data_IF_573690553996
#
_entry.id   IF_573690553996
#
_cell.length_a   1.000
_cell.length_b   1.000
_cell.length_c   1.000
_cell.angle_alpha   90.00
_cell.angle_beta   90.00
_cell.angle_gamma   90.00
#
_symmetry.space_group_name_H-M   'P 1'
#
loop_
_entity.id
_entity.type
_entity.pdbx_description
1 polymer ?
#
# COMPACT_ATOMS: atom_id res chain seq x y z
N UNK A 1 22.61 11.01 18.54
CA UNK A 1 22.29 10.31 17.34
C UNK A 1 21.24 10.85 16.63
N UNK A 2 21.31 11.16 14.98
CA UNK A 2 20.75 11.63 14.19
C UNK A 2 19.30 10.98 14.35
N UNK A 3 18.07 12.07 14.26
CA UNK A 3 16.88 12.00 14.16
C UNK A 3 16.52 10.72 13.08
N UNK A 4 15.87 10.22 13.04
CA UNK A 4 15.59 9.30 11.68
C UNK A 4 15.05 10.00 10.61
N UNK A 5 15.07 10.10 9.18
CA UNK A 5 14.46 10.95 8.55
C UNK A 5 13.60 10.16 7.92
N UNK A 6 12.70 11.34 7.57
CA UNK A 6 11.85 10.79 6.20
C UNK A 6 12.23 9.49 5.12
N UNK A 7 12.00 8.89 4.82
CA UNK A 7 12.04 7.96 3.85
C UNK A 7 11.20 8.56 2.52
N UNK A 8 11.69 8.12 1.18
CA UNK A 8 11.07 9.22 -0.23
C UNK A 8 9.21 8.94 0.29
N UNK A 9 9.72 7.43 0.39
CA UNK A 9 7.56 6.78 0.61
C UNK A 9 6.39 7.60 1.21
N UNK A 10 7.77 7.23 2.72
CA UNK A 10 6.54 8.04 3.95
C UNK A 10 6.54 9.82 3.65
N UNK A 11 7.67 10.20 2.79
CA UNK A 11 7.27 11.96 2.57
C UNK A 11 6.56 11.76 1.28
N UNK A 12 5.92 11.08 0.58
CA UNK A 12 5.30 10.75 -0.24
C UNK A 12 3.30 10.85 0.52
N UNK A 13 3.63 9.54 1.29
CA UNK A 13 2.21 9.84 1.95
C UNK A 13 2.16 11.18 3.01
N UNK A 14 2.87 11.54 3.43
CA UNK A 14 2.65 12.64 4.40
C UNK A 14 1.99 13.77 3.85
N UNK A 15 3.10 13.88 2.05
CA UNK A 15 1.97 15.08 1.45
C UNK A 15 0.89 14.41 0.98
N UNK A 16 0.58 13.64 0.76
CA UNK A 16 -0.82 13.12 0.64
C UNK A 16 -1.73 12.87 1.39
N UNK A 17 -1.15 12.54 2.67
CA UNK A 17 -2.18 13.16 4.01
C UNK A 17 -2.55 14.56 3.98
N UNK A 18 -1.71 15.38 3.61
CA UNK A 18 -1.95 16.86 3.51
C UNK A 18 -3.15 17.26 3.27
N UNK A 19 -3.21 16.81 1.65
CA UNK A 19 -4.19 16.88 0.64
C UNK A 19 -5.70 15.91 0.77
N UNK A 20 -5.51 14.81 1.87
CA UNK A 20 -6.94 14.12 1.99
C UNK A 20 -8.24 15.00 2.31
N UNK A 21 -7.80 16.18 3.09
CA UNK A 21 -8.83 16.81 3.50
C UNK A 21 -9.40 16.29 5.12
N UNK A 22 -8.57 15.34 6.06
CA UNK A 22 -9.22 15.34 7.18
C UNK A 22 -8.66 16.18 8.02
N UNK A 23 -9.92 15.94 8.89
CA UNK A 23 -9.91 17.22 10.25
C UNK A 23 -8.76 17.41 11.05
N UNK A 24 -8.67 18.96 11.39
CA UNK A 24 -7.64 18.65 12.43
C UNK A 24 -7.59 17.91 13.87
N UNK A 25 -7.48 17.21 14.47
CA UNK A 25 -7.11 16.26 15.77
C UNK A 25 -7.17 15.13 15.07
N UNK A 26 -8.00 14.82 13.54
CA UNK A 26 -8.12 13.39 13.03
C UNK A 26 -7.62 12.14 13.69
N UNK A 27 -8.21 10.98 14.05
CA UNK A 27 -7.00 10.17 14.73
C UNK A 27 -6.59 9.32 13.61
N UNK A 28 -5.53 9.19 13.42
CA UNK A 28 -4.50 8.47 12.23
C UNK A 28 -3.74 7.22 13.13
N UNK A 29 -4.27 5.86 12.59
CA UNK A 29 -2.98 4.58 12.73
C UNK A 29 -1.90 4.71 11.59
N UNK A 30 -0.97 4.43 12.10
CA UNK A 30 0.24 4.24 11.27
C UNK A 30 0.81 2.94 11.28
N UNK A 31 0.70 1.64 10.44
CA UNK A 31 0.91 0.62 10.82
C UNK A 31 0.77 -0.64 9.53
N UNK A 32 2.28 -1.01 9.66
CA UNK A 32 3.60 -1.24 10.50
C UNK A 32 3.82 0.58 10.60
N UNK A 33 4.33 0.94 11.70
CA UNK A 33 5.25 2.17 11.90
C UNK A 33 6.38 2.03 11.88
N UNK A 34 7.00 1.01 11.75
CA UNK A 34 8.96 0.89 12.20
C UNK A 34 9.35 1.37 12.85
N UNK A 35 9.81 2.53 12.69
CA UNK A 35 10.59 3.45 13.84
C UNK A 35 10.24 4.75 14.64
N UNK A 36 8.31 4.75 13.48
CA UNK A 36 7.64 5.98 14.66
C UNK A 36 8.08 7.15 13.53
N UNK A 37 8.63 7.19 12.60
CA UNK A 37 8.74 8.14 12.09
C UNK A 37 7.90 9.44 11.40
N UNK A 38 6.93 8.53 10.39
CA UNK A 38 6.06 8.80 10.08
C UNK A 38 4.75 9.45 11.23
N UNK A 39 4.65 8.60 12.04
CA UNK A 39 3.51 8.97 13.25
C UNK A 39 3.66 10.24 14.03
N UNK A 40 5.40 10.24 14.20
CA UNK A 40 5.47 11.56 14.80
C UNK A 40 5.06 12.45 14.11
N UNK A 41 5.72 12.48 12.86
CA UNK A 41 5.66 13.57 11.53
C UNK A 41 4.03 14.06 11.61
N UNK A 42 3.22 13.17 11.10
CA UNK A 42 1.29 13.35 11.41
C UNK A 42 1.10 13.88 12.78
N UNK A 43 1.75 14.01 14.07
CA UNK A 43 1.89 14.34 15.18
C UNK A 43 1.92 15.58 14.78
N UNK A 44 3.06 16.43 14.19
CA UNK A 44 3.42 17.69 14.08
C UNK A 44 2.61 18.20 13.46
N UNK A 45 1.67 17.68 12.63
CA UNK A 45 1.05 18.25 11.56
C UNK A 45 -0.05 18.60 12.58
N UNK A 46 -0.55 18.16 13.92
CA UNK A 46 -1.78 18.68 14.62
C UNK A 46 -2.65 17.18 14.42
N UNK A 47 -2.32 16.19 13.90
CA UNK A 47 -3.09 14.72 13.84
C UNK A 47 -3.08 13.70 15.42
N UNK A 48 -3.81 13.37 15.95
CA UNK A 48 -3.75 12.57 16.90
C UNK A 48 -3.58 11.03 16.35
N UNK A 49 -2.02 11.17 15.83
CA UNK A 49 -1.39 9.84 15.40
C UNK A 49 -0.93 9.22 16.47
N UNK A 50 -1.24 7.25 16.13
CA UNK A 50 -0.56 6.11 16.44
C UNK A 50 0.24 5.66 16.01
N UNK A 51 1.61 4.64 16.47
CA UNK A 51 1.69 3.86 15.79
C UNK A 51 1.60 2.55 16.12
N UNK A 52 1.72 1.82 15.17
CA UNK A 52 1.99 0.06 16.11
C UNK A 52 2.59 -0.61 14.86
N UNK A 53 3.52 -1.73 15.52
CA UNK A 53 4.50 -2.65 14.81
C UNK A 53 4.64 -3.42 15.75
N UNK A 54 5.36 -4.61 15.24
CA UNK A 54 5.64 -6.13 15.97
C UNK A 54 6.57 -5.76 16.83
N UNK A 55 7.57 -4.98 16.25
CA UNK A 55 8.86 -4.18 16.49
C UNK A 55 8.56 -3.12 17.72
N UNK A 56 9.48 -3.44 18.60
CA UNK A 56 8.92 -1.85 19.56
C UNK A 56 10.22 -0.87 19.27
N UNK A 57 11.10 -0.57 18.23
CA UNK A 57 11.84 0.40 18.09
C UNK A 57 10.73 1.48 18.13
N UNK A 58 9.69 2.09 17.59
CA UNK A 58 8.81 3.29 17.74
C UNK A 58 8.60 3.78 19.04
N UNK A 59 8.89 2.72 19.67
CA UNK A 59 8.39 2.73 21.68
C UNK A 59 8.96 4.34 22.47
N UNK A 60 10.24 4.11 21.63
CA UNK A 60 11.13 5.03 22.56
C UNK A 60 10.73 6.66 21.75
N UNK A 61 10.41 6.83 20.64
CA UNK A 61 9.88 7.65 19.95
C UNK A 61 8.64 8.51 20.00
N UNK A 62 7.20 7.05 20.27
CA UNK A 62 6.36 7.70 20.78
C UNK A 62 5.41 7.84 21.83
N UNK A 63 6.28 6.76 23.08
CA UNK A 63 5.88 6.71 24.06
C UNK A 63 4.49 5.67 24.34
N UNK A 64 3.25 6.30 24.88
CA UNK A 64 2.02 6.11 24.45
C UNK A 64 1.34 6.12 23.73
N UNK A 65 1.41 7.12 22.76
CA UNK A 65 1.16 7.13 21.17
C UNK A 65 1.75 5.43 20.34
N UNK A 66 2.53 4.59 20.74
CA UNK A 66 2.91 3.16 20.34
C UNK A 66 2.02 1.69 20.62
N UNK A 67 1.49 1.34 20.32
CA UNK A 67 1.11 -0.11 20.30
C UNK A 67 1.62 -0.99 19.86
N UNK A 68 2.29 -1.98 20.93
CA UNK A 68 3.27 -3.52 19.93
C UNK A 68 1.96 -4.21 19.55
N UNK A 69 2.02 -4.44 18.26
CA UNK A 69 0.81 -5.49 17.23
C UNK A 69 1.28 -6.15 16.26
N UNK A 70 0.92 -7.74 16.20
CA UNK A 70 1.10 -8.43 15.19
C UNK A 70 -0.09 -8.12 14.03
N UNK A 71 0.44 -7.38 12.76
CA UNK A 71 -0.44 -7.31 12.16
C UNK A 71 -1.76 -8.54 11.31
N UNK A 72 -0.82 -9.50 11.43
CA UNK A 72 -1.39 -10.58 11.08
C UNK A 72 -2.12 -11.34 11.83
N UNK A 73 -2.61 -10.35 13.20
CA UNK A 73 -3.40 -11.30 14.09
C UNK A 73 -4.82 -9.76 13.96
N UNK A 74 -5.51 -9.95 15.42
CA UNK A 74 -6.82 -9.46 15.50
C UNK A 74 -6.08 -7.69 16.34
N UNK A 75 -6.38 -7.02 15.12
CA UNK A 75 -6.41 -5.47 15.69
C UNK A 75 -6.96 -5.34 17.31
N UNK A 76 -6.03 -4.71 17.94
CA UNK A 76 -6.99 -4.76 19.71
C UNK A 76 -7.50 -3.56 19.56
N UNK A 77 -8.16 -2.42 18.57
CA UNK A 77 -8.88 -0.91 18.77
C UNK A 77 -10.11 -1.75 18.62
N UNK A 78 -11.00 -1.14 19.13
CA UNK A 78 -12.69 -0.82 18.92
C UNK A 78 -13.00 -0.48 17.65
N UNK A 79 -14.55 -1.20 17.39
CA UNK A 79 -14.80 -0.25 15.89
C UNK A 79 -14.74 1.07 15.97
N UNK A 80 -14.85 1.37 14.78
CA UNK A 80 -15.01 3.40 14.19
C UNK A 80 -13.80 3.33 15.68
N UNK A 81 -12.50 3.18 15.90
CA UNK A 81 -12.19 4.39 16.28
C UNK A 81 -10.63 5.48 15.91
N UNK A 82 -10.72 4.92 13.96
CA UNK A 82 -9.93 6.57 13.81
C UNK A 82 -10.69 6.66 12.08
N UNK A 83 -9.96 8.16 12.12
CA UNK A 83 -10.24 8.63 10.73
C UNK A 83 -9.72 8.37 9.84
N UNK A 84 -8.38 7.75 9.88
CA UNK A 84 -7.52 7.07 8.54
C UNK A 84 -6.45 6.18 9.59
N UNK A 85 -6.66 5.09 8.41
CA UNK A 85 -5.13 4.04 8.91
C UNK A 85 -3.99 4.27 7.26
N UNK A 86 -2.73 4.83 7.56
CA UNK A 86 -2.02 4.49 6.93
C UNK A 86 -1.09 3.21 7.48
N UNK A 87 -1.09 2.62 5.97
CA UNK A 87 -0.29 1.27 5.53
C UNK A 87 0.80 1.56 4.73
N UNK A 88 2.33 1.70 5.48
CA UNK A 88 3.28 2.19 4.66
C UNK A 88 4.12 0.98 4.27
N UNK A 89 4.07 0.27 3.35
CA UNK A 89 5.22 -0.91 2.95
C UNK A 89 5.02 -1.94 4.07
N UNK A 90 3.37 -2.36 4.26
CA UNK A 90 3.19 -3.42 5.38
C UNK A 90 2.87 -4.60 4.72
N UNK A 91 1.83 -4.36 3.95
CA UNK A 91 0.71 -5.19 3.47
C UNK A 91 2.15 -6.88 2.67
N UNK A 92 2.36 -6.69 2.01
CA UNK A 92 3.71 -6.83 1.48
C UNK A 92 4.38 -8.14 2.16
N UNK A 93 4.36 -8.09 3.66
CA UNK A 93 4.86 -8.73 4.61
C UNK A 93 3.51 -9.82 5.50
N UNK A 94 2.54 -9.12 5.06
CA UNK A 94 1.70 -10.13 5.66
C UNK A 94 0.88 -11.73 4.77
N UNK A 95 0.83 -12.42 5.58
CA UNK A 95 0.33 -13.88 5.23
C UNK A 95 -1.20 -13.97 5.10
N UNK A 96 -2.03 -12.80 5.57
CA UNK A 96 -3.38 -12.73 5.01
C UNK A 96 -4.13 -11.81 4.87
N UNK A 97 -3.85 -10.97 3.88
CA UNK A 97 -4.11 -10.29 3.22
C UNK A 97 -5.84 -9.54 3.50
N UNK A 98 -6.93 -10.29 3.60
CA UNK A 98 -8.09 -10.38 3.88
C UNK A 98 -8.49 -10.02 5.47
N UNK A 99 -7.67 -10.74 5.85
CA UNK A 99 -7.79 -10.58 7.57
C UNK A 99 -7.37 -8.92 7.86
N UNK A 100 -6.49 -8.82 7.38
CA UNK A 100 -5.38 -7.58 8.06
C UNK A 100 -6.70 -6.27 7.41
N UNK A 101 -7.43 -6.52 5.76
CA UNK A 101 -7.90 -5.29 5.27
C UNK A 101 -9.40 -5.35 5.96
N UNK A 102 -9.85 -6.72 6.37
CA UNK A 102 -11.64 -6.35 7.40
C UNK A 102 -11.06 -5.91 8.41
N UNK A 103 -9.73 -6.44 9.03
CA UNK A 103 -9.78 -5.77 10.23
C UNK A 103 -9.31 -3.87 10.35
N UNK A 104 -8.60 -3.81 9.10
CA UNK A 104 -8.96 -2.15 9.43
C UNK A 104 -9.91 -1.40 9.15
N UNK A 105 -11.02 -2.51 7.97
CA UNK A 105 -12.17 -2.03 7.70
C UNK A 105 -13.25 -1.58 8.81
N UNK A 106 -12.78 -2.46 9.92
CA UNK A 106 -13.60 -2.86 11.42
C UNK A 106 -13.07 -1.75 12.52
N UNK A 107 -12.12 -1.50 12.33
CA UNK A 107 -11.54 -0.26 12.89
C UNK A 107 -11.55 1.62 12.45
N UNK A 108 -12.12 1.54 11.43
CA UNK A 108 -12.31 2.36 10.73
C UNK A 108 -13.83 3.60 10.89
N UNK A 109 -13.53 4.38 11.20
CA UNK A 109 -15.30 5.18 10.98
C UNK A 109 -15.68 5.14 9.91
N UNK A 110 -17.18 5.17 9.69
CA UNK A 110 -17.91 5.37 8.30
C UNK A 110 -16.92 6.29 7.46
N UNK A 111 -16.64 5.83 6.05
CA UNK A 111 -16.45 6.86 5.24
C UNK A 111 -14.67 7.13 5.71
N UNK A 112 -14.03 6.39 6.76
CA UNK A 112 -12.75 6.57 6.70
C UNK A 112 -11.77 6.22 5.86
N UNK A 113 -10.79 6.60 5.90
CA UNK A 113 -9.70 6.58 4.96
C UNK A 113 -8.58 5.49 5.29
N UNK A 114 -8.31 4.63 4.04
CA UNK A 114 -7.13 3.79 4.21
C UNK A 114 -6.34 4.30 3.29
N UNK A 115 -5.15 4.69 3.40
CA UNK A 115 -4.08 4.77 2.44
C UNK A 115 -2.71 3.91 2.45
N UNK A 116 -2.27 3.10 1.57
CA UNK A 116 -1.72 2.22 1.87
C UNK A 116 -0.25 2.06 0.57
N UNK A 117 0.76 2.02 1.02
CA UNK A 117 2.01 1.97 0.06
C UNK A 117 2.03 0.60 0.39
N UNK A 118 2.35 -0.03 -1.28
CA UNK A 118 3.32 -1.43 -1.97
C UNK A 118 4.12 -1.30 -2.27
N UNK A 119 5.54 -2.28 -2.91
CA UNK A 119 5.95 -2.41 -4.30
C UNK A 119 5.10 -2.72 -4.95
N UNK A 120 5.45 -1.84 -6.18
CA UNK A 120 4.44 -1.98 -7.98
C UNK A 120 5.38 -2.96 -8.50
N UNK A 121 5.05 -4.44 -8.65
CA UNK A 121 5.14 -5.47 -9.19
C UNK A 121 4.84 -5.82 -10.44
N UNK A 122 3.80 -4.69 -10.75
CA UNK A 122 3.06 -4.90 -11.73
C UNK A 122 4.03 -3.35 -12.96
N UNK A 123 4.92 -2.47 -12.58
CA UNK A 123 5.77 -1.78 -13.22
C UNK A 123 6.22 -2.76 -13.96
N UNK A 124 6.42 -1.98 -15.54
CA UNK A 124 7.31 -2.37 -16.58
C UNK A 124 8.20 -3.30 -16.54
N UNK A 125 9.66 -2.42 -15.74
CA UNK A 125 11.01 -2.72 -14.95
C UNK A 125 10.72 -3.71 -13.97
N UNK A 126 9.82 -4.01 -13.16
CA UNK A 126 9.51 -5.50 -12.55
C UNK A 126 9.21 -6.51 -13.51
N UNK A 127 7.72 -5.96 -14.73
CA UNK A 127 7.46 -7.52 -15.04
C UNK A 127 8.88 -7.85 -16.60
N UNK A 128 9.52 -7.20 -16.49
CA UNK A 128 10.60 -7.25 -17.21
C UNK A 128 12.07 -8.11 -16.53
N UNK A 129 12.17 -7.91 -15.17
CA UNK A 129 12.81 -8.58 -14.29
C UNK A 129 12.31 -10.14 -14.03
N UNK A 130 10.83 -10.02 -13.72
CA UNK A 130 10.52 -11.35 -13.69
C UNK A 130 10.17 -12.03 -15.07
N UNK A 131 9.99 -11.97 -16.46
CA UNK A 131 10.53 -11.96 -17.38
C UNK A 131 11.52 -13.06 -17.45
N UNK A 132 13.19 -12.44 -17.20
CA UNK A 132 14.34 -12.68 -16.80
C UNK A 132 15.07 -13.90 -15.97
N UNK A 133 13.93 -13.50 -14.78
CA UNK A 133 14.69 -14.29 -13.50
C UNK A 133 13.22 -15.15 -12.71
N UNK A 134 12.12 -14.81 -13.19
CA UNK A 134 10.84 -15.20 -11.78
C UNK A 134 10.34 -15.00 -10.51
N UNK A 135 11.46 -13.56 -10.80
CA UNK A 135 11.35 -12.81 -9.18
C UNK A 135 10.54 -11.28 -9.90
N UNK A 136 9.26 -10.90 -9.06
CA UNK A 136 9.05 -9.59 -8.91
C UNK A 136 10.31 -8.92 -7.94
N UNK A 137 10.24 -7.59 -8.46
CA UNK A 137 10.68 -6.86 -7.36
C UNK A 137 12.20 -6.39 -7.53
N UNK A 138 12.59 -6.20 -6.24
CA UNK A 138 14.34 -5.33 -6.11
C UNK A 138 15.21 -6.32 -5.78
N UNK A 139 15.22 -7.55 -5.45
CA UNK A 139 15.84 -8.93 -4.42
C UNK A 139 15.29 -10.36 -5.69
N UNK A 140 16.21 -10.40 -7.12
CA UNK A 140 15.70 -10.95 -7.81
C UNK A 140 16.60 -12.93 -7.01
N UNK A 141 16.49 -12.88 -6.23
CA UNK A 141 16.59 -14.28 -5.05
C UNK A 141 15.54 -14.76 -4.22
N UNK A 142 15.48 -16.50 -3.96
CA UNK A 142 14.43 -16.80 -2.71
C UNK A 142 14.65 -15.96 -1.45
N UNK A 143 13.54 -16.49 -0.87
CA UNK A 143 13.36 -15.91 0.49
C UNK A 143 14.00 -17.09 1.42
N UNK A 144 15.05 -16.44 2.44
CA UNK A 144 15.89 -17.23 3.45
C UNK A 144 15.11 -18.15 4.16
N UNK A 145 14.83 -19.45 4.15
CA UNK A 145 14.13 -20.33 4.28
C UNK A 145 14.87 -21.39 5.65
N UNK A 146 15.89 -20.87 6.29
CA UNK A 146 16.62 -20.70 7.38
C UNK A 146 16.28 -20.34 8.38
N UNK A 147 15.88 -18.50 8.34
CA UNK A 147 14.85 -17.93 9.08
C UNK A 147 13.59 -17.00 9.04
N UNK A 148 12.52 -17.07 9.70
CA UNK A 148 11.46 -16.74 9.57
C UNK A 148 12.07 -15.01 10.06
N UNK A 149 12.04 -13.88 8.82
CA UNK A 149 11.90 -12.46 9.01
C UNK A 149 11.16 -11.67 8.89
N UNK A 150 10.23 -10.76 9.67
CA UNK A 150 9.20 -10.12 9.10
C UNK A 150 9.07 -9.28 8.13
N UNK A 151 10.28 -8.98 7.64
CA UNK A 151 10.54 -7.98 6.52
C UNK A 151 10.79 -8.90 5.18
N UNK A 152 10.28 -10.03 5.01
CA UNK A 152 9.97 -10.96 4.08
C UNK A 152 8.68 -10.26 3.35
N UNK A 153 9.40 -10.46 1.58
CA UNK A 153 7.80 -10.03 0.85
C UNK A 153 7.40 -10.93 0.46
N UNK A 154 6.31 -12.21 1.60
CA UNK A 154 5.67 -12.84 1.13
C UNK A 154 4.11 -13.16 0.68
N UNK A 155 3.74 -11.51 0.65
CA UNK A 155 2.41 -11.16 0.20
C UNK A 155 2.51 -9.83 -0.93
N UNK A 156 3.58 -10.08 -2.16
CA UNK A 156 3.42 -9.18 -3.60
C UNK A 156 2.30 -9.58 -4.15
N UNK A 157 1.47 -8.31 -4.16
CA UNK A 157 0.71 -8.11 -5.38
C UNK A 157 0.22 -7.25 -6.43
N UNK A 158 -0.38 -7.45 -7.43
CA UNK A 158 -0.78 -6.60 -8.35
C UNK A 158 -1.80 -5.32 -8.08
N UNK A 159 -1.65 -4.53 -8.52
CA UNK A 159 -2.81 -3.47 -8.52
C UNK A 159 -4.03 -4.19 -8.95
N UNK A 160 -4.56 -5.11 -9.77
CA UNK A 160 -6.08 -5.79 -10.06
C UNK A 160 -6.17 -6.45 -8.74
N UNK A 161 -5.19 -7.44 -8.42
CA UNK A 161 -5.16 -8.22 -7.21
C UNK A 161 -5.61 -7.59 -5.67
N UNK A 162 -4.91 -6.12 -5.18
CA UNK A 162 -5.05 -5.03 -4.66
C UNK A 162 -6.43 -4.22 -4.92
N UNK A 163 -6.99 -3.88 -5.83
CA UNK A 163 -7.85 -3.54 -6.15
C UNK A 163 -9.12 -4.23 -5.81
N UNK A 164 -9.11 -5.83 -5.94
CA UNK A 164 -10.34 -6.83 -5.57
C UNK A 164 -9.95 -7.36 -3.83
N UNK A 165 -9.19 -7.31 -3.34
CA UNK A 165 -8.88 -7.52 -1.88
C UNK A 165 -9.66 -6.09 -0.73
N UNK A 166 -9.65 -5.44 -2.12
CA UNK A 166 -9.96 -3.57 -1.14
C UNK A 166 -11.51 -3.85 -0.84
N UNK A 167 -12.07 -4.16 -2.21
CA UNK A 167 -13.59 -4.49 -2.69
C UNK A 167 -14.23 -4.85 -2.04
N UNK A 168 -13.87 -6.59 -1.62
CA UNK A 168 -14.17 -7.56 -1.20
C UNK A 168 -13.77 -7.31 0.20
N UNK A 169 -13.20 -6.04 1.08
CA UNK A 169 -12.94 -5.74 2.17
C UNK A 169 -13.88 -5.16 3.00
N UNK A 170 -14.61 -4.02 1.96
CA UNK A 170 -15.57 -3.47 2.64
C UNK A 170 -14.78 -1.79 1.94
N UNK A 171 -14.22 -2.09 1.07
CA UNK A 171 -13.44 -0.90 0.52
C UNK A 171 -13.97 -0.13 -0.38
N UNK A 172 -13.70 1.13 -0.96
CA UNK A 172 -14.23 1.73 -2.76
C UNK A 172 -12.50 2.58 -2.51
N UNK A 173 -11.60 1.43 -3.66
CA UNK A 173 -10.41 2.34 -4.09
C UNK A 173 -11.20 3.73 -4.73
N UNK A 174 -10.82 4.87 -4.12
CA UNK A 174 -10.80 6.21 -5.31
C UNK A 174 -9.13 6.87 -5.69
N UNK A 175 -8.33 6.00 -5.65
CA UNK A 175 -7.37 6.71 -6.03
C UNK A 175 -6.05 5.80 -6.05
N UNK A 176 -5.29 5.86 -7.54
CA UNK A 176 -3.74 4.91 -7.17
C UNK A 176 -3.02 6.01 -7.55
N UNK A 177 -1.78 6.10 -7.41
CA UNK A 177 -0.92 6.67 -7.46
C UNK A 177 0.50 6.01 -7.55
N UNK A 178 1.63 6.79 -7.47
CA UNK A 178 2.86 6.39 -7.21
C UNK A 178 4.21 6.86 -6.10
N UNK A 179 4.58 6.26 -5.10
CA UNK A 179 5.52 7.30 -4.41
C UNK A 179 6.88 8.14 -5.40
N UNK A 180 7.74 7.29 -6.32
CA UNK A 180 8.16 7.79 -6.86
C UNK A 180 8.42 6.95 -8.22
N UNK A 181 9.33 7.73 -9.21
CA UNK A 181 9.48 7.47 -10.55
C UNK A 181 11.12 7.25 -10.71
N UNK A 182 11.90 6.12 -10.89
CA UNK A 182 13.45 6.06 -10.80
C UNK A 182 13.25 6.47 -12.27
N UNK A 183 14.32 7.77 -12.95
CA UNK A 183 14.67 7.57 -14.71
C UNK A 183 14.70 6.54 -15.60
N UNK A 184 15.36 5.38 -14.57
CA UNK A 184 15.88 4.50 -15.48
C UNK A 184 14.74 3.39 -15.92
N UNK A 185 13.63 3.85 -15.28
CA UNK A 185 12.19 2.71 -15.67
C UNK A 185 11.39 3.47 -16.76
N UNK A 186 11.92 4.55 -17.34
CA UNK A 186 11.67 4.91 -18.67
C UNK A 186 11.99 4.13 -20.12
N UNK A 187 13.14 3.81 -19.68
CA UNK A 187 13.56 2.82 -20.71
C UNK A 187 12.91 1.68 -21.10
N UNK A 188 11.91 0.82 -20.32
CA UNK A 188 11.37 -0.21 -20.04
C UNK A 188 9.92 0.55 -21.15
N UNK A 189 9.38 1.89 -21.24
CA UNK A 189 8.31 2.22 -22.08
C UNK A 189 8.33 1.33 -23.34
N UNK A 190 9.16 1.06 -24.33
CA UNK A 190 9.18 0.19 -25.55
C UNK A 190 7.49 -0.46 -25.35
N UNK A 191 7.83 -1.16 -23.86
CA UNK A 191 7.00 -2.54 -23.83
C UNK A 191 5.91 -2.10 -23.87
N UNK A 192 4.95 -0.77 -23.43
CA UNK A 192 3.93 -0.13 -23.21
C UNK A 192 2.80 -0.59 -24.17
N UNK A 193 3.51 -0.47 -25.66
CA UNK A 193 2.21 -0.98 -26.33
C UNK A 193 1.78 -2.17 -27.03
N UNK A 194 2.76 -3.12 -26.67
CA UNK A 194 2.17 -4.56 -26.50
C UNK A 194 1.50 -5.22 -25.89
N UNK A 195 2.16 -4.52 -24.16
CA UNK A 195 1.27 -4.79 -23.21
C UNK A 195 -0.09 -4.43 -22.82
N UNK A 196 -0.28 -3.31 -23.89
CA UNK A 196 -1.71 -2.34 -24.44
C UNK A 196 -2.42 -3.13 -24.80
N UNK A 197 -1.87 -3.79 -26.11
CA UNK A 197 -2.94 -4.54 -27.19
C UNK A 197 -3.24 -5.97 -26.39
N UNK A 198 -2.23 -6.99 -25.59
CA UNK A 198 -2.50 -7.89 -25.00
C UNK A 198 -3.63 -8.23 -24.06
N UNK A 199 -3.54 -6.84 -22.94
CA UNK A 199 -4.41 -6.72 -22.28
C UNK A 199 -5.74 -6.20 -22.64
N UNK A 200 -5.50 -5.68 -23.70
CA UNK A 200 -6.96 -5.15 -24.36
C UNK A 200 -7.68 -6.23 -24.83
N UNK A 201 -6.74 -7.15 -25.16
CA UNK A 201 -7.03 -8.45 -26.05
C UNK A 201 -7.97 -9.71 -25.30
N UNK A 202 -7.32 -9.67 -24.01
CA UNK A 202 -7.81 -10.77 -22.75
C UNK A 202 -8.60 -9.91 -21.98
N UNK A 203 -9.31 -8.97 -21.97
CA UNK A 203 -10.49 -8.15 -21.20
C UNK A 203 -11.19 -8.42 -21.97
N UNK A 204 -11.36 -8.68 -23.43
CA UNK A 204 -12.51 -7.89 -24.23
C UNK A 204 -13.38 -9.85 -24.02
N UNK A 205 -13.13 -10.73 -23.21
CA UNK A 205 -13.14 -12.07 -23.08
C UNK A 205 -14.24 -12.21 -21.90
N UNK A 206 -14.39 -10.84 -21.25
CA UNK A 206 -15.59 -11.04 -19.72
C UNK A 206 -16.90 -10.63 -20.71
N UNK A 207 -17.61 -11.13 -20.43
CA UNK A 207 -18.95 -11.71 -20.32
C UNK A 207 -19.95 -10.86 -19.59
N UNK A 208 -19.67 -10.34 -18.28
CA UNK A 208 -20.27 -9.86 -17.22
C UNK A 208 -20.48 -8.10 -17.35
N UNK A 209 -21.64 -7.59 -18.04
CA UNK A 209 -21.62 -5.78 -18.37
C UNK A 209 -21.25 -5.27 -17.29
N UNK A 210 -21.44 -5.90 -15.67
CA UNK A 210 -20.65 -4.62 -14.85
C UNK A 210 -19.26 -5.03 -14.25
N UNK A 211 -18.85 -6.30 -14.88
CA UNK A 211 -17.61 -6.35 -14.64
C UNK A 211 -16.32 -5.82 -15.97
N UNK A 212 -17.22 -6.26 -17.13
CA UNK A 212 -16.39 -5.40 -18.14
C UNK A 212 -16.86 -3.95 -18.02
N UNK A 213 -17.73 -2.84 -17.35
CA UNK A 213 -17.25 -1.48 -16.81
C UNK A 213 -16.47 -1.25 -16.12
N UNK A 214 -16.14 -2.10 -15.46
CA UNK A 214 -15.10 -2.46 -14.12
C UNK A 214 -13.39 -2.55 -14.66
N UNK A 215 -13.30 -3.36 -15.93
CA UNK A 215 -12.05 -3.96 -16.93
C UNK A 215 -11.36 -2.48 -17.33
N UNK A 216 -12.62 -2.00 -18.34
CA UNK A 216 -12.05 -0.37 -18.30
C UNK A 216 -11.62 0.27 -17.35
N UNK A 217 -11.78 0.75 -15.99
CA UNK A 217 -11.27 1.22 -15.38
C UNK A 217 -10.18 0.45 -14.67
N UNK A 218 -10.15 -0.54 -14.76
CA UNK A 218 -8.76 -1.53 -14.24
C UNK A 218 -7.88 -1.07 -15.28
N UNK A 219 -8.12 -1.01 -16.78
CA UNK A 219 -7.09 -0.92 -17.83
C UNK A 219 -6.60 0.23 -18.13
N UNK A 220 -7.13 1.50 -17.86
CA UNK A 220 -7.09 2.82 -17.55
C UNK A 220 -5.75 3.14 -16.45
N UNK A 221 -6.26 2.33 -15.16
CA UNK A 221 -5.14 2.83 -14.19
C UNK A 221 -3.99 1.91 -13.92
N UNK A 222 -3.68 0.46 -14.95
CA UNK A 222 -3.07 0.06 -15.41
C UNK A 222 -2.26 0.47 -16.72
N UNK A 223 -2.53 1.17 -17.41
CA UNK A 223 -1.72 2.07 -18.08
C UNK A 223 -1.36 3.07 -17.85
N UNK A 224 -1.82 3.66 -16.67
CA UNK A 224 -1.28 5.00 -16.37
C UNK A 224 0.35 5.19 -15.94
N UNK A 225 0.64 6.60 -15.72
CA UNK A 225 2.44 6.34 -15.60
C UNK A 225 2.59 5.45 -14.17
N UNK A 226 1.88 5.73 -13.21
CA UNK A 226 1.72 5.27 -11.66
C UNK A 226 2.32 3.87 -11.40
N UNK A 227 1.10 2.95 -12.96
CA UNK A 227 1.30 1.58 -12.78
C UNK A 227 2.00 1.14 -13.58
N UNK A 228 2.91 1.75 -14.50
CA UNK A 228 3.60 1.48 -15.75
C UNK A 228 5.12 1.75 -14.87
N UNK A 229 5.45 2.95 -14.41
CA UNK A 229 6.94 3.39 -13.92
C UNK A 229 7.35 3.35 -12.54
N UNK A 230 6.07 3.41 -11.78
CA UNK A 230 6.56 3.81 -10.33
C UNK A 230 6.64 2.51 -9.14
N UNK A 231 7.81 2.75 -8.43
CA UNK A 231 8.33 2.14 -7.23
C UNK A 231 7.46 1.11 -6.80
N UNK A 232 6.62 2.43 -5.84
CA UNK A 232 5.48 1.78 -5.01
C UNK A 232 4.29 2.20 -5.73
N UNK A 233 3.58 1.65 -4.96
CA UNK A 233 1.77 2.12 -5.53
C UNK A 233 1.44 2.89 -4.11
N UNK A 234 0.48 3.82 -4.55
CA UNK A 234 -0.39 4.67 -3.42
C UNK A 234 -1.02 5.00 -3.60
N UNK A 235 -1.80 3.90 -2.70
CA UNK A 235 -3.60 3.40 -2.80
C UNK A 235 -4.17 4.53 -1.43
N UNK A 236 -5.31 4.66 -2.06
CA UNK A 236 -6.30 5.71 -1.15
C UNK A 236 -7.72 4.87 -1.42
N UNK A 237 -8.14 4.52 -0.08
CA UNK A 237 -9.60 3.46 -0.71
C UNK A 237 -10.12 3.82 0.91
N UNK A 238 -11.41 4.32 0.46
CA UNK A 238 -12.74 4.81 1.73
C UNK A 238 -13.63 3.40 2.19
N UNK A 239 -13.61 3.21 2.99
CA UNK A 239 -15.00 2.66 4.00
C UNK A 239 -15.64 3.11 3.64
N UNK A 240 -16.57 2.01 2.90
CA UNK A 240 -18.11 1.85 2.03
C UNK A 240 -19.56 1.38 3.38
#
# INVERSE_FOLDING_TARGET
MKQPELTVIQRAVLERAAALGLPAGARILDAPCGSGVLAAALAERGFAAVGADVDTEAAAMLGPAFSQVNLNESLPWKEQTFDAVFSTEGIEHLENHFSFLRGICRILKPGGILLLTTPNIAALRSRMRFFGSGFFGRDSRPLNEAARHPLHHIGLATFPELRYKLHMSGFRLTEVRHTHIKPISYLYAFYAPWMWVYTKLAFRKEKDPIQRKRNKEILSTLLSPSVLFGECLLLVAKKV
#
